data_IF_378133671765
#
_entry.id   IF_378133671765
#
_cell.length_a   1.000
_cell.length_b   1.000
_cell.length_c   1.000
_cell.angle_alpha   90.00
_cell.angle_beta   90.00
_cell.angle_gamma   90.00
#
_symmetry.space_group_name_H-M   'P 1'
#
loop_
_entity.id
_entity.type
_entity.pdbx_description
1 polymer ?
#
# COMPACT_ATOMS: atom_id res chain seq x y z
N UNK A 1 -3.62 -1.59 15.34
CA UNK A 1 -2.71 -0.77 14.25
C UNK A 1 -3.42 -1.79 12.69
N UNK A 2 -3.54 -2.61 12.78
CA UNK A 2 -3.93 -3.07 11.95
C UNK A 2 -5.08 -3.15 10.86
N UNK A 3 -5.72 -2.56 11.66
CA UNK A 3 -7.54 -2.56 10.69
C UNK A 3 -7.83 -0.72 11.06
N UNK A 4 -7.19 -0.20 11.74
CA UNK A 4 -7.16 1.27 11.59
C UNK A 4 -6.45 2.50 11.29
N UNK A 5 -6.91 3.17 10.50
CA UNK A 5 -5.63 4.30 10.32
C UNK A 5 -6.05 5.02 11.44
N UNK A 6 -4.36 5.67 11.99
CA UNK A 6 -3.74 5.81 12.93
C UNK A 6 -3.89 7.49 12.68
N UNK A 7 -4.48 8.48 13.66
CA UNK A 7 -4.08 10.04 13.57
C UNK A 7 -3.10 10.17 13.52
N UNK A 8 -2.74 11.53 13.02
CA UNK A 8 -0.83 11.53 12.65
C UNK A 8 -0.75 12.09 14.05
N UNK A 9 -1.25 12.84 14.44
CA UNK A 9 -1.03 13.52 15.78
C UNK A 9 -0.95 11.94 16.71
N UNK A 10 -1.82 11.44 17.02
CA UNK A 10 -1.18 9.75 17.61
C UNK A 10 -0.01 9.13 17.69
N UNK A 11 0.14 8.78 16.14
CA UNK A 11 1.46 8.54 15.52
C UNK A 11 2.32 9.19 16.77
N UNK A 12 2.86 10.61 16.44
CA UNK A 12 3.66 11.48 16.75
C UNK A 12 3.79 11.74 18.32
N UNK A 13 2.35 11.59 18.91
CA UNK A 13 2.53 11.65 20.53
C UNK A 13 3.48 9.92 21.16
N UNK A 14 2.65 9.14 19.93
CA UNK A 14 3.66 7.88 20.19
C UNK A 14 5.11 7.68 20.31
N UNK A 15 5.67 8.42 19.42
CA UNK A 15 6.84 8.42 18.70
C UNK A 15 8.14 9.51 19.54
N UNK A 16 7.10 10.25 20.41
CA UNK A 16 7.77 11.53 21.15
C UNK A 16 7.85 10.56 22.43
N UNK A 17 6.89 9.93 22.60
CA UNK A 17 7.29 8.47 23.80
C UNK A 17 8.54 7.95 24.03
N UNK A 18 8.50 7.18 22.41
CA UNK A 18 9.36 6.53 22.13
C UNK A 18 11.06 7.64 22.54
N UNK A 19 10.74 8.20 21.92
CA UNK A 19 12.39 8.82 21.84
C UNK A 19 12.52 9.12 23.56
N UNK A 20 11.58 10.08 23.80
CA UNK A 20 11.99 10.24 25.75
C UNK A 20 12.40 9.02 26.09
N UNK A 21 11.94 7.33 25.99
CA UNK A 21 11.88 6.60 26.88
C UNK A 21 13.75 5.94 26.22
N UNK A 22 13.85 6.06 24.63
CA UNK A 22 15.16 6.09 24.44
C UNK A 22 15.96 6.67 24.87
N UNK A 23 15.84 7.92 25.16
CA UNK A 23 17.05 8.86 25.70
C UNK A 23 17.26 8.89 27.19
N UNK A 24 16.65 8.15 27.72
CA UNK A 24 16.55 7.45 29.13
C UNK A 24 16.25 8.80 30.05
N UNK A 25 14.81 9.62 29.65
CA UNK A 25 14.61 10.78 30.75
C UNK A 25 13.69 9.72 31.29
N UNK A 26 14.23 9.86 32.62
CA UNK A 26 13.20 9.45 34.07
C UNK A 26 12.40 10.79 34.80
N UNK A 27 11.30 10.61 34.58
CA UNK A 27 10.43 11.60 35.45
C UNK A 27 10.96 13.15 34.98
N UNK A 28 10.87 14.60 35.60
CA UNK A 28 10.63 16.16 35.18
C UNK A 28 12.22 16.39 34.70
N UNK A 29 13.03 15.02 34.62
CA UNK A 29 14.66 15.76 33.90
C UNK A 29 14.55 15.78 32.80
N UNK A 30 14.73 16.71 32.05
CA UNK A 30 14.38 16.88 30.89
C UNK A 30 16.02 16.35 30.07
N UNK A 31 16.31 15.33 29.44
CA UNK A 31 17.30 15.47 28.87
C UNK A 31 17.43 15.80 27.28
N UNK A 32 18.97 16.00 26.97
CA UNK A 32 19.24 16.64 25.51
C UNK A 32 18.81 15.34 24.58
N UNK A 33 18.01 15.62 23.43
CA UNK A 33 18.15 14.20 22.45
C UNK A 33 19.25 14.83 21.95
N UNK A 34 20.19 14.14 21.44
CA UNK A 34 21.65 13.90 20.95
C UNK A 34 21.16 13.54 19.04
N UNK A 35 20.18 12.78 19.08
CA UNK A 35 19.94 12.30 18.06
C UNK A 35 18.38 12.58 17.07
N UNK A 36 18.23 13.16 16.40
CA UNK A 36 17.00 13.42 15.43
C UNK A 36 15.82 12.12 15.24
N UNK A 37 14.93 12.17 15.49
CA UNK A 37 14.17 10.77 15.13
C UNK A 37 14.23 9.60 14.05
N UNK A 38 13.99 10.86 13.40
CA UNK A 38 14.42 10.41 11.44
C UNK A 38 15.65 9.83 11.22
N UNK A 39 16.95 9.94 12.26
CA UNK A 39 18.03 9.28 11.93
C UNK A 39 17.84 8.02 12.79
N UNK A 40 17.16 8.24 13.54
CA UNK A 40 16.86 7.04 13.95
C UNK A 40 15.96 5.82 13.79
N UNK A 41 15.44 6.42 12.54
CA UNK A 41 14.47 5.34 12.08
C UNK A 41 15.61 4.84 10.11
N UNK A 42 16.26 5.65 10.29
CA UNK A 42 17.06 4.69 9.00
C UNK A 42 17.78 3.40 9.29
N UNK A 43 17.72 2.99 8.18
CA UNK A 43 18.32 0.91 8.57
C UNK A 43 19.76 1.44 9.17
N UNK A 44 19.67 -0.34 9.80
CA UNK A 44 21.54 0.20 10.74
C UNK A 44 22.28 0.10 9.68
N UNK A 45 22.01 -0.38 8.59
CA UNK A 45 23.05 -0.24 7.65
C UNK A 45 23.67 1.83 7.21
N UNK A 46 22.83 2.22 7.55
CA UNK A 46 23.11 3.78 6.90
C UNK A 46 22.96 4.51 8.61
N UNK A 47 23.76 3.49 9.46
CA UNK A 47 23.76 4.41 11.05
C UNK A 47 22.51 4.74 11.59
N UNK A 48 21.19 3.95 11.46
CA UNK A 48 20.03 4.37 12.22
C UNK A 48 19.88 3.32 13.18
N UNK A 49 18.52 3.14 13.49
CA UNK A 49 18.59 2.25 14.82
C UNK A 49 17.74 1.09 14.47
N UNK A 50 16.42 1.68 12.71
CA UNK A 50 15.59 0.87 12.30
C UNK A 50 14.28 1.24 13.45
N UNK A 51 14.14 2.27 13.48
CA UNK A 51 12.75 2.48 14.47
C UNK A 51 12.09 2.70 13.36
N UNK A 52 10.99 2.36 13.47
CA UNK A 52 9.82 2.52 12.32
C UNK A 52 8.78 3.87 12.88
N UNK A 53 8.70 4.80 11.48
CA UNK A 53 7.92 5.73 11.27
C UNK A 53 5.88 5.30 11.66
N UNK A 54 5.54 5.67 12.89
CA UNK A 54 4.34 4.72 12.98
C UNK A 54 3.37 5.19 11.81
N UNK A 55 3.27 6.62 11.45
CA UNK A 55 2.03 6.47 10.18
C UNK A 55 2.33 5.65 8.87
N UNK A 56 3.58 5.45 8.31
CA UNK A 56 4.32 4.78 7.44
C UNK A 56 3.96 3.66 7.63
N UNK A 57 4.33 2.75 8.72
CA UNK A 57 3.92 1.39 9.44
C UNK A 57 2.48 1.49 9.51
N UNK A 58 1.82 1.77 9.60
CA UNK A 58 0.10 2.08 10.10
C UNK A 58 -0.10 1.54 8.49
N UNK A 59 0.07 2.49 7.53
CA UNK A 59 -0.01 2.40 6.32
C UNK A 59 -0.07 1.43 5.66
N UNK A 60 1.34 0.42 5.76
CA UNK A 60 2.04 -0.92 5.24
C UNK A 60 0.63 -1.55 5.51
N UNK A 61 0.65 -1.88 7.14
CA UNK A 61 -0.54 -2.84 7.71
C UNK A 61 -1.83 -2.63 6.96
N UNK A 62 -2.39 -1.94 6.56
CA UNK A 62 -3.40 -1.05 6.21
C UNK A 62 -3.44 -1.79 4.86
N UNK A 63 -2.60 -1.67 3.79
CA UNK A 63 -2.13 -2.07 2.43
C UNK A 63 -2.45 -3.73 2.94
N UNK A 64 -1.41 -4.24 3.50
CA UNK A 64 -1.44 -5.48 3.81
C UNK A 64 -3.22 -6.39 4.34
N UNK A 65 -3.56 -6.01 4.71
CA UNK A 65 -5.16 -6.22 4.83
C UNK A 65 -5.64 -6.01 3.32
N UNK A 66 -5.86 -5.10 2.54
CA UNK A 66 -6.17 -4.92 1.64
C UNK A 66 -5.76 -5.43 0.52
N UNK A 67 -4.40 -6.13 0.54
CA UNK A 67 -3.73 -7.50 -0.17
C UNK A 67 -4.40 -8.77 0.03
N UNK A 68 -4.36 -8.95 1.81
CA UNK A 68 -5.51 -10.40 1.73
C UNK A 68 -6.50 -9.84 1.19
N UNK A 69 -7.51 -9.45 1.05
CA UNK A 69 -8.92 -9.05 0.43
C UNK A 69 -8.32 -9.62 -1.22
N UNK A 70 -7.61 -9.02 -1.94
CA UNK A 70 -7.47 -9.18 -3.35
C UNK A 70 -6.81 -10.88 -3.44
N UNK A 71 -6.31 -11.25 -2.73
CA UNK A 71 -5.18 -12.90 -3.11
C UNK A 71 -6.08 -13.83 -2.21
N UNK A 72 -6.59 -13.86 -1.01
CA UNK A 72 -7.28 -14.30 0.15
C UNK A 72 -8.83 -14.58 -0.09
N UNK A 73 -8.75 -15.58 -0.61
CA UNK A 73 -10.85 -15.20 -0.94
C UNK A 73 -11.43 -16.39 -0.38
N UNK A 74 -10.36 -17.73 0.56
CA UNK A 74 -11.15 -18.39 0.90
C UNK A 74 -11.06 -18.06 2.48
N UNK A 75 -10.79 -16.70 3.23
CA UNK A 75 -11.10 -16.29 4.29
C UNK A 75 -12.24 -15.63 4.71
N UNK A 76 -12.80 -16.36 6.28
CA UNK A 76 -14.13 -15.18 6.45
C UNK A 76 -13.66 -14.13 6.34
N UNK A 77 -12.74 -13.55 6.97
CA UNK A 77 -12.04 -11.53 6.05
C UNK A 77 -12.61 -11.40 4.96
N UNK A 78 -12.27 -12.41 3.60
CA UNK A 78 -12.97 -11.77 2.39
C UNK A 78 -14.42 -11.74 2.19
N UNK A 79 -15.14 -12.99 2.95
CA UNK A 79 -16.67 -13.39 2.62
C UNK A 79 -17.15 -11.82 3.38
N UNK A 80 -16.74 -11.64 4.51
CA UNK A 80 -17.42 -10.70 5.31
C UNK A 80 -17.63 -9.25 4.18
N UNK A 81 -16.47 -9.30 4.25
CA UNK A 81 -15.96 -7.94 3.43
C UNK A 81 -16.80 -8.04 2.18
N UNK A 82 -16.62 -8.62 1.46
CA UNK A 82 -17.52 -9.00 -0.14
C UNK A 82 -18.28 -8.55 0.08
N UNK A 83 -19.32 -9.88 0.66
CA UNK A 83 -20.80 -9.52 0.79
C UNK A 83 -21.04 -8.12 1.21
N UNK A 84 -20.36 -7.16 2.17
CA UNK A 84 -20.83 -6.13 2.90
C UNK A 84 -20.02 -4.76 1.60
N UNK A 85 -19.22 -4.65 0.98
CA UNK A 85 -18.53 -3.58 0.83
C UNK A 85 -18.15 -3.58 -0.39
N UNK A 86 -18.29 -4.71 -1.31
CA UNK A 86 -17.72 -4.82 -2.72
C UNK A 86 -18.75 -6.02 -3.38
N UNK A 87 -19.77 -6.51 -3.22
CA UNK A 87 -20.32 -7.13 -3.44
C UNK A 87 -20.21 -8.25 -5.02
N UNK A 88 -20.40 -6.87 -5.96
CA UNK A 88 -20.38 -7.28 -7.87
C UNK A 88 -19.06 -6.74 -8.05
N UNK A 89 -18.26 -6.02 -7.53
CA UNK A 89 -16.50 -5.24 -7.88
C UNK A 89 -15.58 -6.17 -7.22
N UNK A 90 -14.08 -5.80 -7.83
CA UNK A 90 -12.81 -6.05 -6.90
C UNK A 90 -12.84 -4.73 -5.96
N UNK A 91 -12.00 -5.29 -4.81
CA UNK A 91 -11.82 -4.23 -4.10
C UNK A 91 -11.16 -2.95 -4.43
N UNK A 92 -10.24 -3.08 -5.51
CA UNK A 92 -9.62 -2.27 -6.21
C UNK A 92 -10.46 -1.08 -6.35
N UNK A 93 -11.82 -1.50 -6.99
CA UNK A 93 -12.88 -0.74 -8.08
C UNK A 93 -14.03 0.10 -6.69
N UNK A 94 -13.86 -0.86 -5.43
CA UNK A 94 -15.25 -0.48 -4.56
C UNK A 94 -15.15 1.18 -4.08
N UNK A 95 -16.20 1.67 -3.90
CA UNK A 95 -16.58 2.98 -3.29
C UNK A 95 -16.33 2.76 -2.01
N UNK A 96 -16.46 3.85 -1.26
CA UNK A 96 -16.31 3.98 0.12
C UNK A 96 -17.00 5.56 0.29
N UNK A 97 -18.31 5.07 0.38
CA UNK A 97 -19.42 6.16 0.99
C UNK A 97 -19.05 7.10 2.19
N UNK A 98 -19.07 8.06 2.64
CA UNK A 98 -18.71 9.23 3.99
C UNK A 98 -19.51 8.23 5.04
N UNK A 99 -20.60 7.46 4.64
CA UNK A 99 -21.25 6.79 5.85
C UNK A 99 -20.71 5.30 6.23
N UNK A 100 -19.72 5.14 5.76
CA UNK A 100 -19.39 3.65 6.06
C UNK A 100 -18.66 3.51 6.68
N UNK A 101 -18.11 2.27 7.72
CA UNK A 101 -17.58 2.06 9.11
C UNK A 101 -15.88 2.98 9.16
N UNK A 102 -15.39 3.09 9.91
CA UNK A 102 -14.17 3.54 10.09
C UNK A 102 -12.81 2.44 9.39
N UNK A 103 -13.01 1.31 10.21
CA UNK A 103 -12.51 0.06 9.90
C UNK A 103 -12.61 -0.01 7.65
N UNK A 104 -13.44 -0.08 7.40
CA UNK A 104 -13.32 -0.05 6.02
C UNK A 104 -12.82 1.49 5.17
N UNK A 105 -13.08 2.52 5.65
CA UNK A 105 -12.40 3.97 5.62
C UNK A 105 -11.06 3.59 5.38
N UNK A 106 -10.63 2.99 6.58
CA UNK A 106 -9.03 2.92 6.64
C UNK A 106 -8.57 1.85 5.50
N UNK A 107 -9.03 0.43 5.77
CA UNK A 107 -8.72 -0.43 4.46
C UNK A 107 -8.56 -0.10 3.09
N UNK A 108 -9.49 1.18 2.45
CA UNK A 108 -9.20 1.54 1.69
C UNK A 108 -8.45 2.71 1.12
N UNK A 109 -7.87 3.47 2.67
CA UNK A 109 -6.40 4.06 2.62
C UNK A 109 -5.54 3.00 2.30
N UNK A 110 -5.09 2.00 2.79
CA UNK A 110 -4.82 0.87 2.14
C UNK A 110 -4.31 0.15 1.05
N UNK A 111 -5.40 0.57 0.24
CA UNK A 111 -5.64 0.35 -1.09
C UNK A 111 -4.67 1.22 -2.16
N UNK A 112 -4.88 2.46 -1.76
CA UNK A 112 -4.07 3.79 -2.35
C UNK A 112 -2.37 3.81 -2.09
N UNK A 113 -2.45 2.49 -1.25
CA UNK A 113 -0.67 2.25 -1.15
C UNK A 113 -0.28 0.95 -1.84
N UNK A 114 -1.40 0.24 -2.15
CA UNK A 114 -1.28 -1.02 -3.38
C UNK A 114 -1.30 -0.28 -4.90
N UNK A 115 -1.83 0.68 -5.05
CA UNK A 115 -2.31 1.16 -6.34
C UNK A 115 -0.61 1.70 -6.80
N UNK A 116 -0.13 2.84 -5.76
CA UNK A 116 1.10 2.94 -6.23
C UNK A 116 2.58 2.75 -6.13
N UNK A 117 2.23 1.26 -6.13
CA UNK A 117 3.36 0.13 -5.91
C UNK A 117 3.19 -1.08 -6.32
N UNK A 118 1.62 -1.71 -6.83
CA UNK A 118 1.72 -2.17 -7.48
C UNK A 118 2.12 -2.58 -8.75
N UNK A 119 2.44 -3.80 -9.85
CA UNK A 119 2.81 -4.16 -11.01
C UNK A 119 1.90 -5.46 -11.17
N UNK A 120 1.51 -5.45 -12.75
CA UNK A 120 1.04 -6.80 -12.86
C UNK A 120 2.12 -7.55 -13.41
N UNK A 121 2.00 -8.63 -12.71
CA UNK A 121 2.78 -9.94 -13.53
C UNK A 121 1.75 -10.31 -14.82
N UNK A 122 2.55 -10.58 -15.92
CA UNK A 122 1.67 -10.83 -17.39
C UNK A 122 1.72 -12.69 -17.16
N UNK A 123 0.42 -13.04 -17.20
CA UNK A 123 0.20 -14.40 -17.51
C UNK A 123 -0.06 -14.58 -18.89
N UNK A 124 -1.50 -15.03 -19.30
CA UNK A 124 -1.91 -15.19 -20.48
C UNK A 124 -1.94 -12.97 -21.42
N UNK A 125 -2.13 -12.17 -20.67
CA UNK A 125 -2.37 -10.94 -20.72
C UNK A 125 -3.63 -10.61 -21.23
N UNK A 126 -4.47 -11.71 -20.93
CA UNK A 126 -6.11 -11.37 -21.37
C UNK A 126 -6.98 -10.53 -20.69
N UNK A 127 -6.53 -10.09 -19.41
CA UNK A 127 -7.08 -9.42 -18.40
C UNK A 127 -6.39 -7.39 -17.83
N UNK A 128 -5.21 -8.08 -19.09
CA UNK A 128 -4.48 -6.38 -18.67
C UNK A 128 -4.53 -5.43 -19.80
N UNK A 129 -4.48 -4.56 -19.20
CA UNK A 129 -4.35 -3.23 -20.59
C UNK A 129 -2.65 -2.91 -21.08
N UNK A 130 -2.96 -2.98 -22.53
CA UNK A 130 -1.48 -2.22 -22.99
C UNK A 130 -0.91 -0.90 -22.25
N UNK A 131 -1.83 -0.03 -22.24
CA UNK A 131 -2.11 1.39 -21.86
C UNK A 131 -2.92 1.55 -20.56
N UNK A 132 -2.69 2.15 -19.48
CA UNK A 132 -3.46 2.14 -18.15
C UNK A 132 -2.92 1.42 -17.05
N UNK A 133 -2.57 -0.02 -17.47
CA UNK A 133 -2.25 -0.39 -16.11
C UNK A 133 -0.74 -0.66 -16.43
N UNK A 134 -0.52 -1.07 -14.87
CA UNK A 134 1.49 -0.89 -14.40
C UNK A 134 1.55 -2.63 -14.80
N UNK A 135 2.50 -2.63 -15.76
CA UNK A 135 2.59 -3.64 -15.88
C UNK A 135 4.61 -4.13 -16.61
N UNK A 136 5.06 -3.16 -16.49
CA UNK A 136 6.16 -3.05 -17.54
C UNK A 136 7.48 -3.18 -16.11
N UNK A 137 8.28 -4.02 -16.36
CA UNK A 137 8.96 -3.95 -14.98
C UNK A 137 10.10 -3.04 -14.70
N UNK A 138 9.34 -1.93 -15.50
CA UNK A 138 10.37 -0.46 -15.02
C UNK A 138 10.76 0.24 -13.81
N UNK A 139 11.80 0.59 -13.11
CA UNK A 139 11.78 1.19 -11.82
C UNK A 139 11.05 2.31 -11.69
N UNK A 140 11.54 3.18 -12.85
CA UNK A 140 10.64 4.84 -13.38
C UNK A 140 9.28 4.66 -13.71
N UNK A 141 9.06 3.49 -14.88
CA UNK A 141 7.79 3.96 -14.86
C UNK A 141 7.08 2.74 -15.47
N UNK A 142 6.41 2.14 -14.87
CA UNK A 142 5.69 0.68 -14.74
C UNK A 142 4.45 0.50 -15.92
N UNK A 143 4.00 2.34 -16.08
CA UNK A 143 3.02 2.50 -17.53
C UNK A 143 3.50 3.06 -19.03
N UNK A 144 3.03 2.02 -19.88
CA UNK A 144 3.07 2.55 -21.41
C UNK A 144 3.19 3.86 -21.51
N UNK A 145 4.57 4.79 -22.24
CA UNK A 145 4.59 5.81 -21.84
C UNK A 145 3.99 5.96 -23.63
N UNK A 146 4.22 5.40 -24.33
CA UNK A 146 4.03 5.69 -25.89
C UNK A 146 2.54 6.32 -26.18
N UNK A 147 2.50 7.63 -27.35
CA UNK A 147 1.44 7.85 -27.34
C UNK A 147 0.19 6.58 -27.87
N UNK A 148 -0.75 6.29 -27.46
CA UNK A 148 -2.26 5.45 -27.58
C UNK A 148 -2.37 5.62 -28.96
N UNK A 149 -2.35 4.63 -29.92
CA UNK A 149 -3.19 4.65 -31.91
C UNK A 149 -4.50 4.55 -31.37
N UNK A 150 -4.71 5.83 -32.27
CA UNK A 150 -6.38 5.47 -32.54
C UNK A 150 -6.99 4.03 -32.73
N UNK A 151 -7.87 3.68 -32.04
CA UNK A 151 -8.45 2.45 -32.29
C UNK A 151 -7.91 0.86 -31.33
N UNK A 152 -6.64 1.13 -30.93
CA UNK A 152 -6.04 0.25 -30.10
C UNK A 152 -6.06 0.60 -28.06
N UNK A 153 -7.47 2.04 -28.03
CA UNK A 153 -7.06 2.39 -26.41
C UNK A 153 -7.50 1.07 -25.62
N UNK A 154 -8.48 -0.28 -26.20
CA UNK A 154 -9.07 -1.04 -25.21
C UNK A 154 -7.92 -2.68 -25.16
N UNK A 155 -6.85 -2.06 -26.06
CA UNK A 155 -5.27 -3.40 -26.69
C UNK A 155 -5.47 -4.17 -25.16
N UNK A 156 -4.63 -5.11 -25.68
CA UNK A 156 -4.67 -6.22 -24.14
C UNK A 156 -3.73 -6.11 -24.35
N UNK A 157 -2.54 -6.86 -23.53
CA UNK A 157 -0.79 -7.29 -23.77
C UNK A 157 -1.11 -8.73 -24.06
N UNK A 158 -1.82 -9.55 -24.63
CA UNK A 158 -2.46 -10.36 -25.05
C UNK A 158 -1.74 -10.27 -26.64
N UNK A 159 -2.12 -9.40 -27.01
CA UNK A 159 -1.67 -9.23 -27.98
C UNK A 159 -0.43 -8.87 -29.25
N UNK A 160 0.37 -8.82 -27.95
CA UNK A 160 1.84 -8.51 -28.51
C UNK A 160 2.54 -10.27 -27.58
N UNK A 161 2.04 -10.92 -27.05
CA UNK A 161 2.58 -12.15 -27.19
C UNK A 161 2.46 -12.91 -28.32
N UNK A 162 3.65 -13.35 -28.29
CA UNK A 162 3.82 -14.48 -29.65
C UNK A 162 3.69 -15.95 -29.00
N UNK A 163 2.77 -16.00 -29.12
CA UNK A 163 2.60 -17.53 -29.15
C UNK A 163 3.43 -19.04 -29.22
N UNK A 164 4.25 -18.46 -30.82
CA UNK A 164 5.04 -19.78 -31.13
C UNK A 164 6.68 -19.33 -30.43
N UNK A 165 6.79 -18.36 -29.25
CA UNK A 165 8.07 -17.82 -29.09
C UNK A 165 7.92 -17.93 -27.69
N UNK A 166 6.77 -17.96 -27.19
CA UNK A 166 6.43 -17.69 -25.65
C UNK A 166 6.81 -16.51 -24.85
N UNK A 167 7.30 -15.28 -25.43
CA UNK A 167 8.09 -14.56 -25.06
C UNK A 167 6.69 -13.05 -24.73
#
# INVERSE_FOLDING_TARGET
>A
MSCFKLPITLCHDIEALIQRFFSGQRGDSQKVHWVWWEELCKPKEQGGMGFKDLSWFNNALLAKQTWRLLHDKSTLFYWIFKARFFPNCSIMEATCPSSESYAWKSIIKGRDVIKRGAIWRIGDGKSIHIWGDRWLPQKHSPLVLSLQVDGLVEAKVQSLIDEDRRC
#
